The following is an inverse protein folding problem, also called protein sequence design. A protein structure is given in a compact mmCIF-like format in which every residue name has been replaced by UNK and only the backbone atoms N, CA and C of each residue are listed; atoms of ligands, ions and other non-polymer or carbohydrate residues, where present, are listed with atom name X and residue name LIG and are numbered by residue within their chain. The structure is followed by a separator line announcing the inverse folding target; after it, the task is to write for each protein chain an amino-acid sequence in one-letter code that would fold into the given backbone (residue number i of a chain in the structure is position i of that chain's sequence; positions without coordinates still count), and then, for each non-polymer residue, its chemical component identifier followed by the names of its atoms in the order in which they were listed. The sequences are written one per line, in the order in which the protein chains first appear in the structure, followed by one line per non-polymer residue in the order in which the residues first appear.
data_IF_334218390855
#
_entry.id   IF_334218390855
#
_cell.length_a   1.000
_cell.length_b   1.000
_cell.length_c   1.000
_cell.angle_alpha   90.00
_cell.angle_beta   90.00
_cell.angle_gamma   90.00
#
_symmetry.space_group_name_H-M   'P 1'
#
loop_
_entity.id
_entity.type
_entity.pdbx_description
1 polymer ?
#
# COMPACT_ATOMS: atom_id res chain seq x y z
N UNK A 1 -19.43 40.32 43.99
CA UNK A 1 -18.52 40.57 42.63
C UNK A 1 -17.59 38.91 42.40
N UNK A 2 -17.00 38.11 43.03
CA UNK A 2 -16.09 37.20 42.81
C UNK A 2 -17.13 35.55 42.34
N UNK A 3 -18.07 36.10 43.03
CA UNK A 3 -18.93 34.73 42.41
C UNK A 3 -19.46 35.28 41.17
N UNK A 4 -19.94 36.21 40.35
CA UNK A 4 -20.22 35.83 39.12
C UNK A 4 -19.39 36.06 38.39
N UNK A 5 -18.00 36.38 38.51
CA UNK A 5 -16.42 36.06 37.83
C UNK A 5 -16.23 34.51 37.61
N UNK A 6 -16.31 34.10 38.44
CA UNK A 6 -16.10 32.64 38.99
C UNK A 6 -17.61 31.85 37.70
N UNK A 7 -18.25 32.05 37.89
CA UNK A 7 -19.60 31.43 37.11
C UNK A 7 -19.40 31.57 35.71
N UNK A 8 -18.94 32.70 34.84
CA UNK A 8 -18.25 33.08 33.90
C UNK A 8 -17.49 32.40 33.70
N UNK A 9 -16.13 32.32 34.50
CA UNK A 9 -15.41 31.60 34.46
C UNK A 9 -15.20 29.82 33.77
N UNK A 10 -16.65 29.56 34.79
CA UNK A 10 -16.61 28.03 34.17
C UNK A 10 -17.45 27.96 33.04
N UNK A 11 -18.24 28.73 32.40
CA UNK A 11 -19.22 28.66 31.65
C UNK A 11 -18.12 28.72 30.09
N UNK A 12 -17.11 29.61 30.23
CA UNK A 12 -16.19 29.67 29.17
C UNK A 12 -15.39 28.37 29.41
N UNK A 13 -14.47 27.98 29.76
CA UNK A 13 -14.55 26.38 30.14
C UNK A 13 -15.15 25.43 29.79
N UNK A 14 -16.46 25.62 30.20
CA UNK A 14 -17.06 24.45 29.12
C UNK A 14 -17.69 24.47 28.06
N UNK A 15 -17.33 25.77 27.65
CA UNK A 15 -18.22 26.26 26.18
C UNK A 15 -16.21 25.83 25.15
N UNK A 16 -15.49 25.83 25.97
CA UNK A 16 -14.53 25.79 25.25
C UNK A 16 -13.76 24.35 25.22
N UNK A 17 -14.26 23.62 26.43
CA UNK A 17 -14.32 22.17 26.42
C UNK A 17 -15.15 21.32 25.24
N UNK A 18 -16.54 22.17 25.40
CA UNK A 18 -17.78 21.48 24.51
C UNK A 18 -16.98 21.59 22.50
N UNK A 19 -16.68 23.00 22.80
CA UNK A 19 -15.60 23.24 21.56
C UNK A 19 -14.86 21.79 20.49
N UNK A 20 -13.57 21.60 21.83
CA UNK A 20 -12.48 21.30 21.70
C UNK A 20 -13.11 19.04 21.75
N UNK A 21 -14.06 18.65 22.36
CA UNK A 21 -14.68 17.45 22.24
C UNK A 21 -15.76 17.56 21.04
N UNK A 22 -16.92 18.60 20.53
CA UNK A 22 -17.31 18.75 19.12
C UNK A 22 -16.48 19.00 18.46
N UNK A 23 -15.04 19.59 18.37
CA UNK A 23 -13.67 19.54 17.27
C UNK A 23 -14.06 18.13 16.64
N UNK A 24 -15.09 17.93 16.24
CA UNK A 24 -15.58 16.53 15.50
C UNK A 24 -14.07 16.60 14.25
N UNK A 25 -13.72 15.45 14.32
CA UNK A 25 -12.89 15.06 12.93
C UNK A 25 -14.06 15.85 11.82
N UNK A 26 -13.26 17.01 11.50
CA UNK A 26 -13.98 17.22 9.70
C UNK A 26 -13.41 15.79 9.09
N UNK A 27 -14.77 15.38 9.13
CA UNK A 27 -14.87 13.95 7.75
C UNK A 27 -14.51 14.94 6.63
N UNK A 28 -12.81 15.03 6.00
CA UNK A 28 -12.60 14.84 5.14
C UNK A 28 -13.73 13.85 3.78
N UNK A 29 -14.27 14.77 3.07
CA UNK A 29 -15.75 14.44 2.42
C UNK A 29 -14.77 13.34 1.49
N UNK A 30 -15.16 12.33 2.00
CA UNK A 30 -14.68 11.10 1.10
C UNK A 30 -15.05 11.58 -0.49
N UNK A 31 -13.79 11.38 -1.19
CA UNK A 31 -14.46 12.09 -2.81
C UNK A 31 -15.27 11.10 -3.01
N UNK A 32 -16.54 11.82 -3.36
CA UNK A 32 -17.52 11.35 -3.66
C UNK A 32 -18.02 11.15 -5.25
N UNK A 33 -17.18 10.23 -5.39
CA UNK A 33 -17.17 9.67 -7.20
C UNK A 33 -16.46 8.36 -7.33
N UNK A 34 -17.28 7.40 -6.70
CA UNK A 34 -17.62 5.86 -6.95
C UNK A 34 -17.63 6.23 -8.40
N UNK A 35 -16.58 5.57 -9.44
CA UNK A 35 -16.54 5.18 -10.64
C UNK A 35 -17.64 4.30 -10.62
N UNK A 36 -18.89 4.23 -11.45
CA UNK A 36 -19.67 3.16 -11.76
C UNK A 36 -18.66 1.90 -12.44
N UNK A 37 -18.59 0.91 -11.93
CA UNK A 37 -18.51 -0.59 -12.73
C UNK A 37 -17.18 -0.89 -13.32
N UNK A 38 -15.75 -0.11 -13.08
CA UNK A 38 -15.45 -0.75 -14.41
C UNK A 38 -13.68 -1.47 -13.39
N UNK A 39 -13.68 -2.15 -13.31
CA UNK A 39 -12.32 -2.79 -12.56
C UNK A 39 -10.68 -2.45 -13.50
N UNK A 40 -10.22 -0.83 -12.40
CA UNK A 40 -9.55 -0.28 -12.97
C UNK A 40 -8.11 -0.97 -12.73
N UNK A 41 -7.17 -1.42 -13.84
CA UNK A 41 -6.38 -2.43 -13.65
C UNK A 41 -5.11 -1.99 -14.13
N UNK A 42 -3.73 -0.84 -14.42
CA UNK A 42 -2.77 -0.74 -15.15
C UNK A 42 -2.51 -1.58 -15.83
N UNK A 43 -1.72 -2.11 -16.68
CA UNK A 43 -0.87 -2.63 -17.75
C UNK A 43 0.55 -2.10 -17.32
N UNK A 44 1.29 -2.94 -17.43
CA UNK A 44 2.71 -2.78 -18.03
C UNK A 44 2.87 -2.65 -18.93
N UNK A 45 4.00 -1.62 -19.92
CA UNK A 45 4.54 -1.77 -21.38
C UNK A 45 5.87 -1.54 -21.08
N UNK A 46 6.33 -2.17 -22.24
CA UNK A 46 7.80 -2.52 -22.35
C UNK A 46 8.70 -3.39 -21.49
N UNK A 47 10.24 -2.88 -21.36
CA UNK A 47 11.26 -3.76 -21.15
C UNK A 47 11.58 -2.79 -19.51
N UNK A 48 11.43 -3.40 -18.06
CA UNK A 48 12.15 -2.69 -17.09
C UNK A 48 13.64 -1.64 -17.23
N UNK A 49 13.77 -0.47 -17.31
CA UNK A 49 14.87 0.54 -17.43
C UNK A 49 15.61 0.26 -16.21
N UNK A 50 15.38 -0.19 -15.10
CA UNK A 50 16.18 -0.98 -13.77
C UNK A 50 15.92 -2.29 -13.65
N UNK A 51 16.83 -2.71 -12.61
CA UNK A 51 16.35 -3.58 -11.86
C UNK A 51 17.32 -3.16 -10.24
N UNK A 52 16.18 -3.11 -9.45
CA UNK A 52 16.48 -2.91 -7.72
C UNK A 52 16.59 -4.39 -6.96
N UNK A 53 18.10 -4.33 -6.45
CA UNK A 53 18.36 -5.13 -4.86
C UNK A 53 18.90 -4.56 -4.06
N UNK A 54 18.30 -5.28 -2.93
CA UNK A 54 18.84 -5.27 -1.53
C UNK A 54 19.06 -6.06 -1.04
N UNK A 55 20.44 -6.96 -1.99
CA UNK A 55 20.79 -7.80 -1.28
C UNK A 55 20.35 -9.39 -0.69
N UNK A 56 18.87 -9.41 -1.32
CA UNK A 56 17.82 -10.56 -0.99
C UNK A 56 17.26 -10.21 0.01
N UNK A 57 16.82 -8.86 1.12
CA UNK A 57 16.62 -8.99 2.37
C UNK A 57 14.99 -9.16 2.28
N UNK A 58 14.45 -8.61 1.30
CA UNK A 58 12.79 -8.73 0.90
C UNK A 58 12.36 -8.05 2.40
N UNK A 59 12.43 -6.96 2.30
CA UNK A 59 11.96 -6.19 3.81
C UNK A 59 10.27 -5.42 3.11
N UNK A 60 9.77 -5.31 2.18
CA UNK A 60 8.90 -4.40 1.48
C UNK A 60 7.94 -5.23 0.91
N UNK A 61 6.96 -4.77 1.83
CA UNK A 61 5.85 -5.29 1.54
C UNK A 61 4.81 -4.96 0.85
N UNK A 62 4.14 -5.86 0.08
CA UNK A 62 2.80 -5.60 -1.14
C UNK A 62 2.17 -5.07 -0.55
N UNK A 63 1.21 -3.93 -0.63
CA UNK A 63 -0.39 -4.43 -0.34
C UNK A 63 -1.79 -4.83 -1.23
N UNK A 64 -2.17 -5.71 -1.06
CA UNK A 64 -2.97 -6.27 -1.84
C UNK A 64 -3.66 -7.64 -1.58
N UNK A 65 -3.40 -8.18 -0.60
CA UNK A 65 -3.91 -9.53 -0.55
C UNK A 65 -5.44 -9.98 -0.09
N UNK A 66 -6.41 -8.48 0.00
CA UNK A 66 -7.44 -9.21 0.15
C UNK A 66 -8.22 -8.84 -1.65
N UNK A 67 -7.74 -8.31 -2.33
CA UNK A 67 -8.12 -8.19 -3.55
C UNK A 67 -7.69 -9.01 -4.31
N UNK A 68 -6.19 -9.41 -4.73
CA UNK A 68 -5.09 -10.30 -5.62
C UNK A 68 -5.64 -11.51 -5.02
N UNK A 69 -5.73 -11.60 -4.17
CA UNK A 69 -5.50 -13.28 -2.92
C UNK A 69 -5.66 -14.24 -4.03
N UNK A 70 -6.80 -14.33 -4.80
CA UNK A 70 -6.52 -15.36 -5.99
C UNK A 70 -4.79 -15.83 -6.86
N UNK A 71 -4.75 -14.40 -7.55
CA UNK A 71 -3.40 -14.17 -8.02
C UNK A 71 -2.35 -14.88 -7.47
N UNK A 72 -2.05 -14.12 -6.41
CA UNK A 72 -1.11 -14.64 -4.99
C UNK A 72 -1.16 -15.88 -5.29
N UNK A 73 -2.26 -16.91 -4.54
CA UNK A 73 -2.55 -17.90 -3.85
C UNK A 73 -2.07 -18.83 -5.27
N UNK A 74 -2.20 -18.82 -6.54
CA UNK A 74 -2.18 -19.32 -8.01
C UNK A 74 -0.62 -19.33 -8.12
N UNK A 75 0.62 -18.43 -8.08
CA UNK A 75 1.58 -17.72 -7.85
C UNK A 75 2.56 -18.36 -6.77
N UNK A 76 1.90 -18.15 -5.75
CA UNK A 76 2.55 -19.28 -4.62
C UNK A 76 2.84 -20.92 -5.12
N UNK A 77 1.68 -21.03 -5.42
CA UNK A 77 1.76 -22.45 -6.34
C UNK A 77 1.09 -23.48 -5.08
N UNK A 78 1.75 -24.82 -5.43
CA UNK A 78 1.32 -25.92 -3.80
C UNK A 78 2.26 -26.36 -3.39
N UNK A 79 1.89 -25.47 -1.82
CA UNK A 79 3.25 -26.04 -0.72
C UNK A 79 2.34 -26.84 0.12
N UNK A 80 1.29 -27.52 0.29
CA UNK A 80 0.63 -28.42 1.23
C UNK A 80 0.15 -27.52 2.33
N UNK A 81 0.70 -28.17 3.79
CA UNK A 81 0.34 -27.53 5.01
C UNK A 81 1.84 -26.80 5.04
N UNK A 82 3.12 -26.57 4.15
CA UNK A 82 4.22 -25.95 4.65
C UNK A 82 3.95 -24.51 4.04
N UNK A 83 4.83 -23.64 4.75
CA UNK A 83 5.24 -22.55 4.44
C UNK A 83 5.22 -22.47 2.73
N UNK A 84 4.93 -21.02 1.57
CA UNK A 84 5.56 -20.67 0.73
C UNK A 84 6.67 -20.38 0.47
N UNK A 85 7.51 -20.76 -0.18
CA UNK A 85 9.28 -19.62 -0.19
C UNK A 85 9.42 -19.45 -1.45
N UNK A 86 8.57 -18.89 -2.53
CA UNK A 86 8.25 -18.75 -4.16
C UNK A 86 8.53 -17.41 -4.61
N UNK A 87 9.91 -17.75 -5.49
CA UNK A 87 10.54 -16.15 -5.84
C UNK A 87 9.93 -15.80 -7.62
N UNK A 88 9.99 -14.11 -7.52
CA UNK A 88 9.63 -14.26 -9.18
C UNK A 88 10.45 -13.00 -8.95
N UNK A 89 10.03 -12.27 -10.37
CA UNK A 89 10.66 -11.39 -10.60
C UNK A 89 9.38 -10.02 -10.68
N UNK A 90 9.24 -9.33 -10.03
CA UNK A 90 8.55 -8.38 -9.79
C UNK A 90 8.46 -7.44 -10.77
N UNK A 91 7.73 -6.70 -11.36
CA UNK A 91 7.60 -4.97 -12.76
C UNK A 91 7.02 -4.13 -11.28
N UNK A 92 7.44 -3.08 -10.90
CA UNK A 92 6.92 -2.09 -10.16
C UNK A 92 6.63 -0.92 -11.53
N UNK A 93 5.57 -0.46 -11.44
CA UNK A 93 5.01 0.62 -12.43
C UNK A 93 4.43 1.97 -11.67
N UNK A 94 4.60 2.94 -11.76
CA UNK A 94 4.11 4.20 -11.51
C UNK A 94 3.19 4.51 -12.20
N UNK A 95 1.92 4.22 -11.09
CA UNK A 95 0.52 4.74 -12.01
C UNK A 95 -0.09 5.97 -11.75
N UNK A 96 0.06 6.92 -13.06
CA UNK A 96 -0.25 7.83 -12.64
C UNK A 96 -1.61 7.96 -13.32
N UNK A 97 -1.93 7.44 -13.46
CA UNK A 97 -3.61 7.25 -13.97
C UNK A 97 -4.72 6.57 -12.96
N UNK A 98 -3.96 6.27 -11.74
CA UNK A 98 -4.93 5.52 -10.51
C UNK A 98 -5.81 6.61 -10.39
N UNK A 99 -7.30 6.19 -10.16
CA UNK A 99 -8.17 7.01 -9.85
C UNK A 99 -8.38 7.21 -8.29
N UNK A 100 -7.16 6.73 -7.86
CA UNK A 100 -7.70 6.58 -6.14
C UNK A 100 -6.54 7.07 -5.14
N UNK A 101 -4.83 6.96 -5.52
CA UNK A 101 -4.14 7.29 -5.26
C UNK A 101 -3.08 8.23 -6.59
N UNK A 102 -2.63 9.15 -6.28
CA UNK A 102 -1.73 10.01 -7.30
C UNK A 102 -0.25 9.55 -7.32
N UNK A 103 0.03 8.98 -6.18
CA UNK A 103 1.64 8.56 -6.54
C UNK A 103 1.25 6.72 -6.34
N UNK A 104 0.51 6.35 -6.70
CA UNK A 104 0.62 4.46 -7.06
C UNK A 104 1.77 4.06 -7.36
N UNK A 105 2.08 3.40 -7.03
CA UNK A 105 2.94 2.09 -7.52
C UNK A 105 2.08 0.71 -7.72
N UNK A 106 1.93 0.35 -8.62
CA UNK A 106 1.53 -1.10 -9.20
C UNK A 106 2.33 -2.25 -8.73
N UNK A 107 2.30 -2.92 -8.70
CA UNK A 107 3.30 -4.68 -8.27
C UNK A 107 2.71 -5.68 -9.12
N UNK A 108 3.50 -6.04 -10.00
CA UNK A 108 3.32 -7.33 -10.58
C UNK A 108 4.20 -8.59 -10.83
N UNK A 109 3.82 -9.30 -10.54
CA UNK A 109 4.40 -10.66 -10.69
C UNK A 109 3.94 -11.80 -12.02
N UNK A 110 4.62 -12.45 -12.83
CA UNK A 110 4.69 -12.65 -14.27
C UNK A 110 3.62 -12.20 -15.17
N UNK A 111 3.62 -10.56 -14.81
CA UNK A 111 2.57 -9.72 -15.33
C UNK A 111 1.32 -9.86 -15.07
N UNK A 112 1.01 -10.46 -13.74
CA UNK A 112 -0.42 -10.23 -12.71
C UNK A 112 -0.21 -9.83 -11.79
N UNK A 113 -1.19 -8.28 -12.11
CA UNK A 113 -1.05 -7.49 -10.81
C UNK A 113 -1.47 -8.05 -9.11
N UNK A 114 -0.93 -7.86 -8.17
CA UNK A 114 -1.19 -8.66 -6.97
C UNK A 114 -0.75 -7.68 -6.20
N UNK A 115 -0.72 -6.47 -6.01
CA UNK A 115 -1.15 -5.04 -5.14
C UNK A 115 -0.60 -4.05 -5.61
N UNK A 116 -0.35 -2.71 -4.90
CA UNK A 116 0.34 -1.40 -4.63
C UNK A 116 1.43 -1.81 -3.65
N UNK A 117 2.40 -0.71 -3.77
CA UNK A 117 3.07 -0.40 -2.64
C UNK A 117 2.25 0.76 -1.27
N UNK A 118 2.54 0.66 -0.29
CA UNK A 118 2.16 1.07 0.68
C UNK A 118 2.37 2.75 0.37
N UNK A 119 1.26 3.70 0.80
CA UNK A 119 1.16 5.16 0.22
C UNK A 119 2.72 6.12 0.71
N UNK A 120 3.02 5.44 1.60
CA UNK A 120 4.47 6.54 2.00
C UNK A 120 6.07 5.70 1.16
N UNK A 121 5.53 4.32 0.95
CA UNK A 121 6.64 3.73 0.32
C UNK A 121 6.84 4.03 -1.38
N UNK A 122 5.45 3.70 -1.73
CA UNK A 122 4.81 4.83 -2.88
C UNK A 122 5.48 5.92 -3.52
N UNK A 123 5.58 7.02 -2.34
CA UNK A 123 6.11 8.25 -2.33
C UNK A 123 7.88 8.18 -2.44
N UNK A 124 8.11 7.44 -1.16
CA UNK A 124 9.65 7.11 -1.47
C UNK A 124 9.96 6.56 -2.48
N UNK A 125 9.61 5.38 -3.33
CA UNK A 125 10.13 4.89 -4.97
C UNK A 125 9.49 6.09 -5.37
N UNK A 126 8.99 6.72 -5.89
CA UNK A 126 9.04 7.86 -6.43
C UNK A 126 9.91 8.70 -6.73
N UNK A 127 10.41 9.14 -5.54
CA UNK A 127 11.45 9.90 -5.49
C UNK A 127 12.54 9.40 -5.44
N UNK A 128 13.05 8.39 -5.46
CA UNK A 128 14.09 7.62 -5.52
C UNK A 128 14.18 7.35 -7.41
N UNK A 129 13.02 7.38 -8.49
CA UNK A 129 13.13 7.06 -9.62
C UNK A 129 13.71 8.65 -9.38
N UNK A 130 12.99 9.87 -9.29
CA UNK A 130 13.49 10.87 -9.49
C UNK A 130 14.86 11.62 -9.41
N UNK A 131 15.01 10.62 -8.51
CA UNK A 131 16.75 10.95 -8.30
C UNK A 131 17.98 10.24 -9.38
N UNK A 132 17.38 8.86 -9.96
CA UNK A 132 18.19 8.22 -10.89
C UNK A 132 17.22 8.88 -12.08
N UNK A 133 16.11 9.59 -12.81
CA UNK A 133 16.28 10.44 -14.06
C UNK A 133 15.18 9.54 -15.07
N UNK A 134 14.38 8.38 -14.05
CA UNK A 134 13.74 7.62 -14.46
C UNK A 134 11.97 7.58 -14.20
N UNK A 135 11.72 8.92 -13.71
CA UNK A 135 10.48 9.17 -13.25
C UNK A 135 9.50 8.17 -14.63
N UNK A 136 8.71 8.09 -13.57
CA UNK A 136 7.09 7.29 -14.36
C UNK A 136 7.77 6.20 -15.29
N UNK A 137 9.18 5.30 -15.17
CA UNK A 137 9.59 4.38 -16.25
C UNK A 137 9.18 2.68 -15.50
N UNK A 138 9.13 2.13 -16.21
CA UNK A 138 9.08 0.63 -15.18
C UNK A 138 10.37 0.42 -15.07
N UNK A 139 10.06 -0.25 -13.64
CA UNK A 139 11.47 -0.86 -13.42
C UNK A 139 11.14 -2.69 -12.79
N UNK A 140 12.16 -3.08 -12.32
CA UNK A 140 11.91 -4.67 -11.63
C UNK A 140 12.72 -4.73 -10.77
N UNK A 141 12.67 -5.59 -9.52
CA UNK A 141 13.22 -6.28 -8.28
C UNK A 141 12.68 -7.44 -8.56
N UNK A 142 13.83 -8.14 -7.58
CA UNK A 142 12.93 -9.75 -7.22
C UNK A 142 12.29 -9.56 -6.06
N UNK A 143 11.75 -10.80 -6.12
CA UNK A 143 10.07 -10.79 -4.85
C UNK A 143 10.38 -12.17 -4.70
N UNK A 144 9.49 -12.27 -3.24
CA UNK A 144 9.38 -13.48 -2.61
C UNK A 144 7.80 -13.29 -2.54
N UNK A 145 6.98 -14.81 -2.56
CA UNK A 145 5.43 -14.98 -1.73
C UNK A 145 6.10 -16.24 -0.75
N UNK A 146 6.05 -15.38 0.33
CA UNK A 146 5.85 -16.35 2.03
C UNK A 146 4.35 -16.59 2.82
N UNK A 147 4.49 -17.21 3.91
CA UNK A 147 2.93 -17.83 4.20
C UNK A 147 2.27 -19.16 3.77
N UNK A 148 0.75 -18.35 3.67
CA UNK A 148 -0.20 -19.41 3.59
C UNK A 148 0.51 -20.81 3.96
N UNK A 149 0.80 -21.30 5.09
CA UNK A 149 0.62 -22.62 6.12
C UNK A 149 -0.55 -22.79 6.76
N UNK A 150 -0.60 -23.52 7.15
CA UNK A 150 -1.19 -23.80 8.12
C UNK A 150 -1.40 -24.09 10.17
N UNK A 151 -1.69 -22.84 10.41
CA UNK A 151 -1.41 -23.02 11.85
C UNK A 151 -2.96 -23.16 12.05
N UNK A 152 -3.15 -24.28 13.33
CA UNK A 152 -3.67 -24.39 14.10
C UNK A 152 -5.47 -24.48 13.42
N UNK A 153 -5.42 -24.88 12.40
CA UNK A 153 -6.35 -25.52 11.25
C UNK A 153 -6.89 -24.23 10.56
N UNK A 154 -5.92 -23.20 10.49
CA UNK A 154 -6.69 -21.80 9.82
C UNK A 154 -5.53 -21.94 8.35
N UNK A 155 -5.61 -21.31 7.44
CA UNK A 155 -4.96 -21.33 6.37
C UNK A 155 -4.28 -19.81 6.74
N UNK A 156 -2.58 -19.11 7.19
CA UNK A 156 -2.37 -18.06 7.16
C UNK A 156 -2.60 -17.16 5.46
N UNK A 157 -2.33 -15.94 5.76
CA UNK A 157 -2.26 -15.00 4.53
C UNK A 157 -1.00 -15.88 3.61
N UNK A 158 -0.95 -15.33 2.85
CA UNK A 158 0.54 -14.62 1.92
C UNK A 158 0.75 -13.53 2.00
N UNK A 159 2.15 -12.67 2.27
CA UNK A 159 2.83 -11.91 1.72
C UNK A 159 3.39 -12.19 0.87
N UNK A 160 3.59 -11.24 -0.14
CA UNK A 160 4.51 -10.73 -1.50
C UNK A 160 5.27 -9.93 -0.79
N UNK A 161 6.49 -9.93 -1.06
CA UNK A 161 8.10 -9.19 -0.11
C UNK A 161 8.96 -8.62 -1.17
N UNK A 162 9.15 -7.42 -1.65
CA UNK A 162 9.91 -7.22 -2.48
C UNK A 162 11.45 -6.75 -1.79
N UNK A 163 12.63 -7.15 -3.17
CA UNK A 163 13.97 -6.70 -2.75
C UNK A 163 14.52 -5.75 -3.02
N UNK A 164 13.77 -4.44 -2.37
CA UNK A 164 14.28 -3.03 -2.29
C UNK A 164 14.56 -2.62 -1.29
N UNK A 165 15.33 -1.62 -1.64
CA UNK A 165 15.53 -0.64 -0.18
C UNK A 165 15.25 1.04 -0.57
N UNK A 166 14.60 1.53 0.02
CA UNK A 166 13.77 2.87 -0.37
C UNK A 166 14.55 3.89 0.49
N UNK A 167 15.59 3.75 1.28
CA UNK A 167 15.87 4.82 2.23
C UNK A 167 17.29 5.38 1.64
#
# INVERSE_FOLDING_TARGET
MALALNIVIIILALVTLYFLLKGGREAVPAPTGKPAGGSYTPLPQGEPVHHWSDEGRFALEVLGESRYSDTIHALAGQHGDAPADVHHKALLLPDDNNPYEDKAVAVFLNNQMVGYLAPKDAQAFRAMLARQEITGQLTSTDAVIRGGHLYEGKRLSYAVLLDINLA
#
